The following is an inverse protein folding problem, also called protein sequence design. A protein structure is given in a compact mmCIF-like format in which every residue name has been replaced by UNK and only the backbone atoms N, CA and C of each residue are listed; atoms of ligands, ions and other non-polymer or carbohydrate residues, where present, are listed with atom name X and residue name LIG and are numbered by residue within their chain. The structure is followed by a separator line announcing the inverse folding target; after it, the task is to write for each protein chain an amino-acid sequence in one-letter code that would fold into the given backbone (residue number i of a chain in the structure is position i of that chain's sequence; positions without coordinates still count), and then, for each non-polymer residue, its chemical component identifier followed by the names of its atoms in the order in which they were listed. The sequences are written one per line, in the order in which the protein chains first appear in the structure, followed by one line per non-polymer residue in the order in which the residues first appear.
data_IF_030185280611
#
_entry.id   IF_030185280611
#
_cell.length_a   1.000
_cell.length_b   1.000
_cell.length_c   1.000
_cell.angle_alpha   90.00
_cell.angle_beta   90.00
_cell.angle_gamma   90.00
#
_symmetry.space_group_name_H-M   'P 1'
#
loop_
_entity.id
_entity.type
_entity.pdbx_description
1 polymer ?
#
# COMPACT_ATOMS: atom_id res chain seq x y z
N UNK A 1 11.85 -18.99 26.06
CA UNK A 1 12.89 -18.58 25.12
C UNK A 1 12.22 -18.97 23.86
N UNK A 2 11.15 -18.92 23.52
CA UNK A 2 10.64 -18.65 22.08
C UNK A 2 10.37 -17.33 21.05
N UNK A 3 10.73 -16.72 21.53
CA UNK A 3 10.00 -15.05 20.98
C UNK A 3 10.96 -14.68 20.43
N UNK A 4 12.38 -14.93 20.44
CA UNK A 4 13.69 -14.35 20.38
C UNK A 4 14.24 -15.33 18.55
N UNK A 5 13.47 -16.11 18.37
CA UNK A 5 13.43 -17.05 17.12
C UNK A 5 12.58 -16.21 16.06
N UNK A 6 11.54 -15.73 16.40
CA UNK A 6 10.70 -15.46 15.17
C UNK A 6 10.98 -13.53 15.20
N UNK A 7 11.85 -13.02 16.15
CA UNK A 7 11.87 -11.56 15.69
C UNK A 7 13.25 -11.43 14.75
N UNK A 8 14.08 -12.80 15.30
CA UNK A 8 15.51 -12.91 14.35
C UNK A 8 15.07 -12.97 12.72
N UNK A 9 13.86 -13.38 12.96
CA UNK A 9 13.57 -14.30 11.14
C UNK A 9 12.93 -12.56 10.19
N UNK A 10 12.23 -11.81 11.27
CA UNK A 10 11.35 -10.98 10.44
C UNK A 10 12.48 -9.90 10.63
N UNK A 11 13.33 -9.68 11.39
CA UNK A 11 14.58 -8.48 10.58
C UNK A 11 15.08 -9.35 10.24
N UNK A 12 15.55 -10.35 9.75
CA UNK A 12 16.11 -11.11 8.41
C UNK A 12 15.49 -10.50 7.41
N UNK A 13 14.40 -11.15 7.36
CA UNK A 13 13.29 -11.09 6.11
C UNK A 13 13.04 -9.18 6.29
N UNK A 14 12.86 -8.22 6.68
CA UNK A 14 13.19 -6.79 6.88
C UNK A 14 14.45 -6.56 6.09
N UNK A 15 15.58 -7.12 6.65
CA UNK A 15 17.06 -6.63 6.23
C UNK A 15 17.22 -7.27 4.36
N UNK A 16 17.17 -8.41 4.27
CA UNK A 16 17.22 -8.79 3.24
C UNK A 16 16.55 -8.23 1.95
N UNK A 17 15.47 -7.23 1.79
CA UNK A 17 15.18 -6.65 1.03
C UNK A 17 15.47 -5.22 1.05
N UNK A 18 16.74 -4.75 1.47
CA UNK A 18 17.70 -3.84 1.54
C UNK A 18 18.93 -4.29 -0.11
N UNK A 19 18.74 -5.52 -0.17
CA UNK A 19 20.33 -6.23 -0.48
C UNK A 19 20.31 -7.22 -1.78
N UNK A 20 19.19 -6.78 -2.63
CA UNK A 20 18.52 -7.28 -4.09
C UNK A 20 18.49 -6.14 -4.93
N UNK A 21 19.51 -5.15 -4.75
CA UNK A 21 19.94 -4.83 -5.62
C UNK A 21 20.93 -5.61 -6.56
N UNK A 22 21.06 -6.31 -7.86
CA UNK A 22 21.71 -6.68 -8.97
C UNK A 22 21.55 -7.89 -8.43
N UNK A 23 21.03 -8.77 -9.26
CA UNK A 23 21.52 -10.21 -9.45
C UNK A 23 20.75 -10.48 -10.75
N UNK A 24 21.35 -10.34 -11.98
CA UNK A 24 20.92 -10.68 -13.05
C UNK A 24 21.10 -12.27 -13.10
N UNK A 25 20.37 -12.90 -13.63
CA UNK A 25 20.00 -14.27 -14.45
C UNK A 25 18.47 -14.00 -15.39
N UNK A 26 19.66 -14.33 -17.10
CA UNK A 26 18.42 -14.46 -17.53
C UNK A 26 17.54 -16.07 -17.56
N UNK A 27 16.58 -16.23 -17.72
CA UNK A 27 16.03 -17.32 -18.37
C UNK A 27 15.10 -16.65 -19.17
N UNK A 28 15.51 -17.85 -20.76
CA UNK A 28 14.47 -17.60 -21.68
C UNK A 28 13.50 -18.10 -21.63
N UNK A 29 12.21 -17.45 -21.71
CA UNK A 29 11.39 -17.93 -21.83
C UNK A 29 10.14 -17.43 -23.39
N UNK A 30 10.25 -18.10 -23.95
CA UNK A 30 9.88 -17.90 -25.52
C UNK A 30 8.64 -17.35 -25.54
N UNK A 31 7.78 -16.21 -26.37
CA UNK A 31 7.17 -16.05 -26.90
C UNK A 31 6.72 -17.29 -27.71
N UNK A 32 5.13 -17.44 -27.89
CA UNK A 32 4.35 -18.29 -28.76
C UNK A 32 2.89 -17.28 -28.84
N UNK A 33 2.97 -16.28 -29.75
CA UNK A 33 1.94 -15.82 -30.41
C UNK A 33 1.04 -16.83 -30.62
N UNK A 34 -0.09 -17.13 -31.01
CA UNK A 34 -1.14 -17.74 -31.32
C UNK A 34 -2.52 -17.00 -31.13
N UNK A 35 -2.74 -16.57 -32.25
CA UNK A 35 -4.33 -15.50 -32.25
C UNK A 35 -5.59 -16.89 -32.16
N UNK A 36 -6.04 -16.81 -31.46
CA UNK A 36 -7.64 -17.72 -31.78
C UNK A 36 -8.43 -16.89 -31.51
N UNK A 37 -9.63 -17.15 -32.27
CA UNK A 37 -11.17 -15.78 -32.51
C UNK A 37 -11.84 -15.75 -31.26
N UNK A 38 -12.62 -14.64 -30.98
CA UNK A 38 -13.89 -14.25 -30.88
C UNK A 38 -14.90 -15.28 -30.74
N UNK A 39 -15.27 -15.84 -29.56
CA UNK A 39 -17.37 -15.43 -29.03
C UNK A 39 -17.52 -15.33 -27.85
N UNK A 40 -18.46 -14.95 -27.62
CA UNK A 40 -19.37 -14.49 -26.79
C UNK A 40 -19.78 -15.55 -25.28
N UNK A 41 -20.39 -14.60 -24.05
CA UNK A 41 -20.56 -14.99 -23.11
C UNK A 41 -20.14 -15.97 -21.85
N UNK A 42 -20.16 -15.59 -20.72
CA UNK A 42 -21.37 -15.27 -19.61
C UNK A 42 -20.97 -13.89 -18.90
N UNK A 43 -21.63 -12.89 -18.28
CA UNK A 43 -21.45 -12.23 -17.28
C UNK A 43 -21.32 -12.79 -15.67
N UNK A 44 -20.01 -13.11 -15.40
CA UNK A 44 -19.24 -13.46 -14.25
C UNK A 44 -20.38 -12.08 -13.09
N UNK A 45 -21.83 -12.26 -12.71
CA UNK A 45 -22.16 -11.93 -11.62
C UNK A 45 -21.24 -10.88 -10.58
N UNK A 46 -21.16 -9.97 -10.53
CA UNK A 46 -20.43 -9.32 -9.63
C UNK A 46 -20.97 -9.53 -8.11
N UNK A 47 -20.17 -10.77 -7.20
CA UNK A 47 -20.42 -11.29 -6.07
C UNK A 47 -20.13 -9.70 -5.81
N UNK A 48 -21.08 -8.73 -5.09
CA UNK A 48 -21.07 -7.90 -3.92
C UNK A 48 -20.51 -8.16 -2.84
N UNK A 49 -19.18 -8.34 -2.61
CA UNK A 49 -18.49 -8.47 -1.10
C UNK A 49 -18.86 -7.50 -0.28
N UNK A 50 -20.07 -7.43 0.10
CA UNK A 50 -20.56 -6.94 1.38
C UNK A 50 -19.75 -7.27 2.42
N UNK A 51 -18.84 -6.58 2.53
CA UNK A 51 -18.24 -6.16 3.61
C UNK A 51 -18.95 -5.28 4.71
N UNK A 52 -19.44 -5.87 5.82
CA UNK A 52 -19.59 -4.86 7.24
C UNK A 52 -19.34 -4.10 6.99
N UNK A 53 -20.54 -2.81 7.37
CA UNK A 53 -20.05 -1.40 7.01
C UNK A 53 -19.40 -1.33 8.72
N UNK A 54 -18.59 -2.05 9.68
CA UNK A 54 -17.92 -1.96 10.10
C UNK A 54 -16.68 -1.31 9.97
N UNK A 55 -16.42 -0.34 10.25
CA UNK A 55 -15.23 0.96 10.31
C UNK A 55 -14.25 0.12 11.41
N UNK A 56 -12.69 0.44 10.74
CA UNK A 56 -11.65 -0.19 11.10
C UNK A 56 -11.54 0.42 12.15
N UNK A 57 -11.68 -0.86 13.17
CA UNK A 57 -10.63 -0.15 14.66
C UNK A 57 -9.29 -0.20 15.09
N UNK A 58 -9.04 1.19 15.62
CA UNK A 58 -7.90 1.59 15.08
C UNK A 58 -7.59 1.56 17.16
N UNK A 59 -7.32 0.74 17.46
CA UNK A 59 -7.00 0.55 18.99
C UNK A 59 -5.69 1.02 19.73
N UNK A 60 -4.89 0.62 17.99
CA UNK A 60 -3.26 0.91 18.55
C UNK A 60 -3.18 2.09 18.29
N UNK A 61 -3.63 3.57 17.77
CA UNK A 61 -3.39 4.59 17.52
C UNK A 61 -4.47 5.46 18.83
N UNK A 62 -3.34 5.95 19.39
CA UNK A 62 -3.78 7.27 20.59
C UNK A 62 -3.35 8.49 20.35
N UNK A 63 -3.69 9.64 21.34
CA UNK A 63 -2.68 10.27 21.10
C UNK A 63 -1.31 10.51 21.83
N UNK A 64 -0.99 9.58 22.33
CA UNK A 64 0.30 8.93 23.09
C UNK A 64 1.43 8.40 22.02
N UNK A 65 0.95 8.38 20.95
CA UNK A 65 1.52 7.39 19.62
C UNK A 65 1.17 6.36 19.27
N UNK A 66 1.59 5.56 18.70
CA UNK A 66 1.04 4.24 18.05
C UNK A 66 1.83 3.58 18.66
N UNK A 67 0.64 2.27 19.17
CA UNK A 67 1.64 0.78 20.17
C UNK A 67 2.13 0.12 18.63
N UNK A 68 2.82 -0.29 18.50
CA UNK A 68 3.72 -1.00 17.37
C UNK A 68 3.29 -2.58 17.53
N UNK A 69 3.33 -3.26 18.91
CA UNK A 69 3.13 -4.25 18.79
C UNK A 69 1.98 -4.79 19.10
N UNK A 70 0.89 -3.90 19.51
CA UNK A 70 -0.76 -4.11 19.14
C UNK A 70 -0.63 -4.12 17.73
N UNK A 71 -0.44 -3.17 17.09
CA UNK A 71 -0.50 -3.18 15.37
C UNK A 71 0.40 -4.33 14.69
N UNK A 72 1.21 -4.76 14.85
CA UNK A 72 2.08 -5.62 14.65
C UNK A 72 1.08 -7.01 14.80
N UNK A 73 0.64 -7.54 16.22
CA UNK A 73 -0.05 -8.44 16.54
C UNK A 73 -1.33 -8.48 15.87
N UNK A 74 -1.96 -7.09 15.35
CA UNK A 74 -3.38 -7.35 14.51
C UNK A 74 -3.64 -6.97 13.07
N UNK A 75 -2.05 -7.34 12.24
CA UNK A 75 -2.02 -7.30 10.58
C UNK A 75 -1.80 -8.43 10.75
N UNK A 76 -2.42 -9.15 9.16
CA UNK A 76 -2.98 -10.44 8.80
C UNK A 76 -1.62 -10.04 8.08
N UNK A 77 -0.26 -11.41 8.32
CA UNK A 77 1.03 -11.54 7.54
C UNK A 77 1.00 -11.63 6.43
N UNK A 78 0.21 -12.36 5.76
CA UNK A 78 0.07 -12.95 4.06
C UNK A 78 -0.68 -11.66 3.77
N UNK A 79 -1.62 -10.91 4.09
CA UNK A 79 -1.94 -9.40 3.51
C UNK A 79 -0.95 -8.44 3.27
N UNK A 80 0.18 -8.48 4.91
CA UNK A 80 1.27 -7.37 4.22
C UNK A 80 2.10 -7.91 3.77
N UNK A 81 2.40 -9.02 3.86
CA UNK A 81 3.44 -9.59 2.41
C UNK A 81 2.62 -8.91 0.74
N UNK A 82 1.55 -9.56 0.58
CA UNK A 82 0.86 -9.34 -0.32
C UNK A 82 0.98 -7.54 -0.80
N UNK A 83 0.28 -7.20 0.07
CA UNK A 83 0.52 -5.42 -0.41
C UNK A 83 2.10 -5.01 -0.33
N UNK A 84 3.18 -5.18 0.49
CA UNK A 84 4.88 -4.73 0.31
C UNK A 84 4.81 -5.65 -1.09
N UNK A 85 4.76 -6.86 -1.71
CA UNK A 85 5.24 -7.12 -3.05
C UNK A 85 4.43 -6.07 -3.99
N UNK A 86 3.14 -6.64 -3.82
CA UNK A 86 2.36 -5.88 -5.09
C UNK A 86 3.16 -4.35 -5.36
N UNK A 87 3.35 -3.39 -4.07
CA UNK A 87 3.27 -2.07 -4.53
C UNK A 87 5.03 -1.94 -4.15
N UNK A 88 5.76 -2.74 -4.64
CA UNK A 88 7.32 -2.72 -4.36
C UNK A 88 7.53 -3.17 -5.80
N UNK A 89 6.78 -4.13 -6.03
CA UNK A 89 7.13 -4.09 -7.98
C UNK A 89 6.83 -3.40 -8.73
N UNK A 90 5.29 -2.89 -8.42
CA UNK A 90 5.48 -1.49 -9.06
C UNK A 90 6.24 -0.13 -9.11
N UNK A 91 6.67 -0.35 -7.85
CA UNK A 91 7.99 0.84 -7.92
C UNK A 91 9.27 0.70 -8.83
N UNK A 92 9.47 -0.64 -8.15
CA UNK A 92 10.63 -1.16 -9.67
C UNK A 92 9.98 -1.09 -11.26
N UNK A 93 9.16 -1.67 -11.26
CA UNK A 93 8.81 -1.17 -12.86
C UNK A 93 8.63 -0.48 -13.28
N UNK A 94 8.16 1.02 -12.99
CA UNK A 94 8.08 2.47 -13.23
C UNK A 94 9.28 3.10 -12.93
N UNK A 95 9.98 2.46 -11.92
CA UNK A 95 11.82 2.47 -11.70
C UNK A 95 12.53 1.95 -13.11
N UNK A 96 12.03 1.05 -13.70
CA UNK A 96 13.12 0.87 -14.80
C UNK A 96 12.51 1.53 -16.07
N UNK A 97 11.26 1.91 -16.39
CA UNK A 97 10.83 2.50 -17.16
C UNK A 97 11.18 4.02 -17.06
N UNK A 98 10.99 4.29 -16.05
CA UNK A 98 12.04 5.60 -15.81
C UNK A 98 13.19 6.36 -16.24
N UNK A 99 13.90 4.97 -15.94
CA UNK A 99 15.43 5.06 -16.96
C UNK A 99 15.68 4.54 -18.23
N UNK A 100 14.64 4.43 -18.85
CA UNK A 100 14.72 3.48 -20.45
C UNK A 100 13.82 4.90 -21.04
N UNK A 101 12.95 5.58 -20.20
CA UNK A 101 12.01 6.35 -21.17
C UNK A 101 12.54 7.98 -21.32
N UNK A 102 13.10 8.47 -22.29
CA UNK A 102 13.39 9.67 -22.00
C UNK A 102 11.99 10.59 -21.62
N UNK A 103 12.25 11.67 -20.25
CA UNK A 103 11.41 12.78 -20.01
C UNK A 103 10.10 11.94 -19.53
N UNK A 104 10.21 10.58 -19.03
CA UNK A 104 9.06 9.79 -18.49
C UNK A 104 9.05 10.52 -16.81
N UNK A 105 10.13 10.87 -16.19
CA UNK A 105 9.50 11.99 -14.81
C UNK A 105 9.17 13.51 -15.14
N UNK A 106 9.04 13.61 -16.40
CA UNK A 106 8.71 14.90 -16.52
C UNK A 106 7.55 14.99 -17.03
N UNK A 107 7.14 14.16 -17.82
CA UNK A 107 5.32 13.86 -17.83
C UNK A 107 4.63 13.99 -17.46
N UNK A 108 4.94 13.32 -16.05
CA UNK A 108 3.85 13.32 -15.35
C UNK A 108 3.30 11.69 -15.13
N UNK A 109 3.73 11.24 -16.54
CA UNK A 109 2.87 9.89 -17.17
C UNK A 109 3.17 8.71 -15.70
N UNK A 110 4.18 8.68 -15.37
CA UNK A 110 4.46 7.81 -13.84
C UNK A 110 3.53 7.88 -13.09
N UNK A 111 2.56 9.07 -12.39
CA UNK A 111 1.10 8.85 -11.99
C UNK A 111 0.19 8.22 -12.57
N UNK A 112 -0.27 8.08 -13.96
CA UNK A 112 -0.73 7.47 -14.26
C UNK A 112 -1.16 5.56 -13.94
N UNK A 113 0.40 4.88 -14.58
CA UNK A 113 1.21 3.79 -14.51
C UNK A 113 0.94 3.46 -13.65
N UNK A 114 0.96 4.38 -11.60
CA UNK A 114 0.43 3.77 -11.24
C UNK A 114 -0.70 3.75 -10.49
N UNK A 115 -1.87 4.34 -10.65
CA UNK A 115 -2.69 4.59 -10.08
C UNK A 115 -4.04 3.83 -10.86
N UNK A 116 -3.66 3.28 -12.12
CA UNK A 116 -4.04 2.32 -13.31
C UNK A 116 -3.41 0.96 -13.23
N UNK A 117 -2.65 0.75 -12.40
CA UNK A 117 -1.89 -0.42 -12.48
C UNK A 117 -2.24 -1.82 -12.06
N UNK A 118 -2.54 -2.76 -12.24
CA UNK A 118 -3.16 -4.37 -11.80
C UNK A 118 -2.58 -4.09 -10.56
N UNK A 119 -1.02 -4.25 -9.91
CA UNK A 119 -0.77 -3.92 -8.09
C UNK A 119 -1.34 -3.20 -8.00
N UNK A 120 -1.38 -1.70 -7.93
CA UNK A 120 -2.40 -0.84 -7.02
C UNK A 120 -3.24 -1.38 -7.07
N UNK A 121 -4.59 -1.28 -7.94
CA UNK A 121 -6.02 -1.75 -7.92
C UNK A 121 -6.06 -3.02 -7.35
N UNK A 122 -5.06 -4.21 -7.24
CA UNK A 122 -4.85 -5.39 -6.74
C UNK A 122 -5.19 -4.77 -4.88
N UNK A 123 -4.36 -4.16 -4.15
CA UNK A 123 -3.87 -3.61 -3.28
C UNK A 123 -5.18 -3.01 -2.97
N UNK A 124 -6.25 -1.71 -3.78
CA UNK A 124 -7.10 -1.19 -3.55
C UNK A 124 -8.38 -2.25 -3.04
N UNK A 125 -8.32 -3.11 -3.96
CA UNK A 125 -9.76 -3.80 -4.10
C UNK A 125 -9.48 -4.84 -2.80
N UNK A 126 -8.69 -4.96 -1.78
CA UNK A 126 -8.26 -5.90 -0.40
C UNK A 126 -9.03 -4.62 0.00
N UNK A 127 -9.29 -3.38 0.09
CA UNK A 127 -10.17 -2.63 1.04
C UNK A 127 -9.42 -2.48 2.12
N UNK A 128 -10.34 -2.51 3.68
CA UNK A 128 -9.97 -2.62 4.89
C UNK A 128 -9.14 -3.39 5.43
N UNK A 129 -9.24 -4.24 4.86
CA UNK A 129 -7.95 -5.30 5.45
C UNK A 129 -6.18 -4.66 5.09
N UNK A 130 -6.17 -4.10 3.93
CA UNK A 130 -5.03 -3.24 3.43
C UNK A 130 -4.87 -2.29 4.34
N UNK A 131 -5.91 -1.46 5.43
CA UNK A 131 -4.91 -0.41 5.64
C UNK A 131 -4.00 -0.62 6.46
N UNK A 132 -4.69 -1.51 7.81
CA UNK A 132 -3.14 -1.47 9.03
C UNK A 132 -1.58 -2.21 7.91
N UNK A 133 -1.72 -3.23 7.29
CA UNK A 133 -0.45 -2.94 6.16
C UNK A 133 -0.37 -1.99 5.66
N UNK A 134 -1.23 -1.36 4.90
CA UNK A 134 -0.53 -0.15 4.80
C UNK A 134 0.10 1.08 5.28
N UNK A 135 -0.32 1.44 6.59
CA UNK A 135 -0.18 2.16 7.86
C UNK A 135 1.30 1.78 8.39
N UNK A 136 0.96 0.51 8.84
CA UNK A 136 2.59 -0.15 9.62
C UNK A 136 3.76 0.26 8.49
N UNK A 137 3.50 0.01 6.55
CA UNK A 137 4.65 0.58 5.91
C UNK A 137 5.33 1.67 6.23
N UNK A 138 3.91 2.62 5.87
CA UNK A 138 4.62 4.09 6.09
C UNK A 138 4.78 4.29 7.23
N UNK A 139 4.27 4.25 8.59
CA UNK A 139 4.96 4.15 9.70
C UNK A 139 6.37 3.74 10.26
N UNK A 140 6.58 2.86 10.23
CA UNK A 140 8.17 2.24 9.33
C UNK A 140 8.89 2.90 8.89
N UNK A 141 9.00 3.07 7.63
CA UNK A 141 9.89 3.89 6.63
C UNK A 141 10.01 5.25 7.51
N UNK A 142 12.06 4.92 6.72
CA UNK A 142 12.67 6.82 7.46
C UNK A 142 12.55 7.18 6.14
N UNK A 143 11.80 6.57 4.86
CA UNK A 143 11.83 7.80 3.55
C UNK A 143 10.61 8.25 3.51
N UNK A 144 10.35 9.59 2.91
CA UNK A 144 9.49 9.59 1.80
C UNK A 144 9.59 9.96 0.43
N UNK A 145 9.88 8.40 -0.37
CA UNK A 145 10.26 7.84 -1.46
C UNK A 145 9.22 7.82 -2.32
N UNK A 146 8.98 7.78 -3.28
CA UNK A 146 7.58 6.58 -3.79
C UNK A 146 7.14 5.80 -3.78
N UNK A 147 7.79 4.44 -3.25
CA UNK A 147 7.27 3.42 -2.44
C UNK A 147 6.40 4.62 -1.41
N UNK A 148 6.77 4.84 -0.43
CA UNK A 148 5.97 5.49 0.65
C UNK A 148 4.86 6.26 -0.18
N UNK A 149 4.86 7.15 -0.79
CA UNK A 149 3.64 7.89 -1.53
C UNK A 149 2.94 7.19 -2.17
N UNK A 150 2.67 5.84 -2.89
CA UNK A 150 1.78 5.05 -3.53
C UNK A 150 1.56 4.12 -2.42
N UNK A 151 2.14 3.92 -1.28
CA UNK A 151 1.48 3.58 0.25
C UNK A 151 0.46 4.15 0.54
N UNK A 152 0.97 5.59 0.80
CA UNK A 152 -0.06 6.75 1.10
C UNK A 152 -1.19 6.63 0.32
N UNK A 153 -1.26 7.02 -1.05
CA UNK A 153 -2.02 6.92 -2.24
C UNK A 153 -3.16 5.50 -1.93
N UNK A 154 -2.52 4.41 -1.58
CA UNK A 154 -3.50 3.80 -1.48
C UNK A 154 -4.77 3.80 0.03
N UNK A 155 -3.75 3.88 1.19
CA UNK A 155 -4.59 3.99 2.18
C UNK A 155 -5.52 5.33 2.16
N UNK A 156 -5.47 6.19 1.28
CA UNK A 156 -5.89 7.79 1.57
C UNK A 156 -7.23 7.40 0.75
N UNK A 157 -7.30 6.49 -0.33
CA UNK A 157 -8.29 5.96 -1.32
C UNK A 157 -9.51 5.03 -0.56
N UNK A 158 -8.45 4.38 0.84
CA UNK A 158 -9.35 3.01 0.99
C UNK A 158 -10.19 3.54 2.39
N UNK A 159 -9.10 4.59 2.98
CA UNK A 159 -10.21 4.95 4.13
C UNK A 159 -11.24 6.17 3.83
N UNK A 160 -10.84 7.04 2.74
CA UNK A 160 -12.58 7.44 2.73
C UNK A 160 -12.39 8.77 3.16
N UNK A 161 -11.01 9.07 3.91
CA UNK A 161 -10.91 10.29 4.86
C UNK A 161 -11.30 11.35 4.00
N UNK A 162 -11.87 12.73 4.20
CA UNK A 162 -11.49 13.60 3.42
C UNK A 162 -10.35 14.64 4.20
N UNK A 163 -9.52 15.10 3.37
CA UNK A 163 -7.82 15.51 3.37
C UNK A 163 -7.71 17.17 2.69
N UNK A 164 -9.04 17.54 2.25
CA UNK A 164 -9.36 18.09 0.89
C UNK A 164 -8.94 19.67 1.83
N UNK A 165 -9.22 20.17 3.25
CA UNK A 165 -8.87 21.11 4.07
C UNK A 165 -7.84 21.04 4.53
N UNK A 166 -7.04 20.63 3.71
CA UNK A 166 -5.40 20.41 3.85
C UNK A 166 -4.45 21.88 3.06
N UNK A 167 -3.28 21.82 3.26
CA UNK A 167 -2.64 22.40 1.98
C UNK A 167 -3.55 23.11 0.94
N UNK A 168 -4.32 24.12 1.65
CA UNK A 168 -5.23 25.37 0.62
C UNK A 168 -5.44 24.23 -0.10
N UNK A 169 -6.30 23.26 0.04
CA UNK A 169 -7.05 22.56 -0.90
C UNK A 169 -6.42 21.63 -1.61
N UNK A 170 -4.92 21.35 -1.56
CA UNK A 170 -3.91 20.51 -2.32
C UNK A 170 -3.57 18.75 -1.49
N UNK A 171 -4.63 19.09 -0.55
CA UNK A 171 -4.61 17.79 0.16
C UNK A 171 -2.78 17.66 1.05
N UNK A 172 -2.11 16.38 1.11
CA UNK A 172 -0.82 15.84 1.98
C UNK A 172 0.08 16.06 0.85
N UNK A 173 0.99 16.62 1.23
CA UNK A 173 2.41 16.52 0.22
C UNK A 173 3.40 15.64 -0.19
N UNK A 174 3.58 14.79 1.30
CA UNK A 174 4.54 13.65 1.12
C UNK A 174 3.48 12.50 2.41
N UNK A 175 4.30 11.61 2.07
CA UNK A 175 4.05 10.47 3.24
C UNK A 175 3.99 10.74 4.74
N UNK A 176 5.12 11.21 5.16
CA UNK A 176 5.21 11.83 6.46
C UNK A 176 4.03 12.88 6.98
N UNK A 177 3.68 13.79 6.06
CA UNK A 177 2.24 14.51 6.79
C UNK A 177 1.23 13.85 6.07
N UNK A 178 1.17 13.09 5.10
CA UNK A 178 -0.19 12.06 5.17
C UNK A 178 -0.06 11.40 6.42
N UNK A 179 0.68 10.39 7.31
CA UNK A 179 0.87 10.03 8.36
C UNK A 179 0.50 10.23 9.24
N UNK A 180 0.89 11.66 9.49
CA UNK A 180 0.41 12.63 10.86
C UNK A 180 -0.84 12.91 10.51
N UNK A 181 -1.50 13.21 9.11
CA UNK A 181 -2.86 13.70 9.39
C UNK A 181 -4.11 13.02 9.31
N UNK A 182 -3.42 11.45 9.00
CA UNK A 182 -4.28 9.94 8.61
C UNK A 182 -4.63 9.82 10.39
N UNK A 183 -3.43 10.01 11.16
CA UNK A 183 -3.13 9.69 12.53
C UNK A 183 -4.38 10.48 13.23
N UNK A 184 -4.31 11.64 13.06
CA UNK A 184 -5.24 12.72 13.68
C UNK A 184 -6.51 12.80 13.14
N UNK A 185 -6.97 11.85 11.86
CA UNK A 185 -8.14 11.72 11.15
C UNK A 185 -8.49 10.10 12.74
N UNK A 186 -8.41 9.35 12.31
CA UNK A 186 -8.13 8.21 13.43
C UNK A 186 -8.60 8.88 14.93
N UNK A 187 -8.04 9.77 15.28
CA UNK A 187 -7.94 10.08 16.55
C UNK A 187 -9.57 10.98 16.81
N UNK A 188 -9.85 12.17 15.81
CA UNK A 188 -10.50 12.74 15.59
C UNK A 188 -12.02 11.98 15.58
N UNK A 189 -11.92 10.64 15.00
CA UNK A 189 -13.07 9.92 14.80
C UNK A 189 -13.05 9.27 16.31
N UNK A 190 -12.04 8.75 17.07
CA UNK A 190 -12.62 8.26 18.02
C UNK A 190 -13.08 9.15 18.96
N UNK A 191 -12.72 10.26 19.41
CA UNK A 191 -13.38 11.63 19.63
C UNK A 191 -14.82 11.36 20.00
N UNK A 192 -14.88 11.75 18.70
CA UNK A 192 -16.21 12.15 17.89
C UNK A 192 -17.74 10.59 18.36
N UNK A 193 -17.26 9.38 18.25
CA UNK A 193 -17.57 8.28 19.28
C UNK A 193 -18.10 7.69 20.60
N UNK A 194 -16.93 8.99 21.05
CA UNK A 194 -17.18 8.78 22.61
C UNK A 194 -18.22 9.85 23.25
N UNK A 195 -18.16 10.71 22.53
CA UNK A 195 -19.89 11.79 22.96
C UNK A 195 -20.82 11.62 21.93
N UNK A 196 -21.19 10.83 21.44
CA UNK A 196 -22.56 10.21 21.26
C UNK A 196 -22.60 8.85 22.16
#
# INVERSE_FOLDING_TARGET
MKHIKHYAFLTVVVCLMSLISGCKNQSNFSDNNREVKTENQKSARNEKHSEGNEDVDWKEVSKNGVDETLLIKNIDEKVLTYVAKQLQNLCDEIGEKGRRVKYYWLTGQWYNDVIYSKQYNGVVLLGKKAMKPLFLIIYKSKQAGMYEWVCSKALDKISGFDFSGLNNGAGWSNSREFLKAFTDKIIEQKISKQKN
#
